data_IF_259241935954
#
_entry.id   IF_259241935954
#
_cell.length_a   1.000
_cell.length_b   1.000
_cell.length_c   1.000
_cell.angle_alpha   90.00
_cell.angle_beta   90.00
_cell.angle_gamma   90.00
#
_symmetry.space_group_name_H-M   'P 1'
#
loop_
_entity.id
_entity.type
_entity.pdbx_description
1 polymer ?
#
# COMPACT_ATOMS: atom_id res chain seq x y z
N UNK A 1 10.42 20.50 7.40
CA UNK A 1 9.62 19.65 8.52
C UNK A 1 10.76 18.85 9.13
N UNK A 2 10.29 19.30 10.71
CA UNK A 2 10.65 18.41 11.73
C UNK A 2 10.98 16.71 11.97
N UNK A 3 11.95 16.59 11.34
CA UNK A 3 11.65 15.05 11.53
C UNK A 3 11.06 14.24 12.50
N UNK A 4 11.02 15.15 13.33
CA UNK A 4 10.34 14.50 14.50
C UNK A 4 8.89 14.20 13.94
N UNK A 5 8.04 15.32 13.48
CA UNK A 5 6.52 15.47 12.76
C UNK A 5 6.05 14.28 12.15
N UNK A 6 7.09 14.27 10.98
CA UNK A 6 6.65 13.30 9.65
C UNK A 6 6.97 11.89 10.41
N UNK A 7 7.83 11.38 11.18
CA UNK A 7 8.62 9.89 11.58
C UNK A 7 6.76 9.37 12.73
N UNK A 8 6.05 11.02 13.28
CA UNK A 8 5.23 10.90 14.73
C UNK A 8 3.78 10.29 13.57
N UNK A 9 3.72 11.22 12.05
CA UNK A 9 2.78 10.98 11.07
C UNK A 9 2.49 9.60 10.05
N UNK A 10 3.71 9.05 10.11
CA UNK A 10 4.15 7.44 9.72
C UNK A 10 3.47 6.52 10.41
N UNK A 11 4.49 6.55 11.81
CA UNK A 11 3.62 5.75 12.92
C UNK A 11 2.25 5.99 13.29
N UNK A 12 1.61 6.97 13.18
CA UNK A 12 -0.15 6.77 13.30
C UNK A 12 -0.65 6.13 11.96
N UNK A 13 -0.03 6.33 10.67
CA UNK A 13 -0.89 5.69 9.92
C UNK A 13 -0.66 4.19 10.24
N UNK A 14 0.93 3.55 10.39
CA UNK A 14 0.95 2.11 10.40
C UNK A 14 0.29 1.31 11.32
N UNK A 15 -0.16 2.50 12.63
CA UNK A 15 -1.18 2.04 13.27
C UNK A 15 -2.46 2.11 12.96
N UNK A 16 -2.87 2.99 12.38
CA UNK A 16 -4.27 2.61 11.63
C UNK A 16 -4.63 1.41 10.69
N UNK A 17 -2.99 1.26 9.95
CA UNK A 17 -3.43 0.27 8.78
C UNK A 17 -3.03 -0.69 9.41
N UNK A 18 -2.62 -1.57 10.85
CA UNK A 18 -2.60 -2.42 11.79
C UNK A 18 -3.92 -2.40 12.26
N UNK A 19 -4.78 -1.40 12.75
CA UNK A 19 -6.30 -1.28 13.19
C UNK A 19 -6.90 -2.18 12.27
N UNK A 20 -6.86 -1.22 11.04
CA UNK A 20 -8.06 -1.88 10.20
C UNK A 20 -7.05 -3.40 9.48
N UNK A 21 -6.42 -3.59 9.34
CA UNK A 21 -6.32 -5.46 9.04
C UNK A 21 -6.73 -5.99 10.37
N UNK A 22 -5.95 -5.76 11.32
CA UNK A 22 -6.94 -6.46 12.72
C UNK A 22 -8.27 -6.74 13.08
N UNK A 23 -9.09 -5.70 12.34
CA UNK A 23 -10.30 -5.47 12.01
C UNK A 23 -10.91 -5.84 11.31
N UNK A 24 -10.58 -6.42 9.89
CA UNK A 24 -10.82 -7.14 8.85
C UNK A 24 -10.35 -8.69 9.45
N UNK A 25 -9.58 -9.12 10.29
CA UNK A 25 -9.17 -10.31 10.82
C UNK A 25 -10.53 -10.50 11.54
N UNK A 26 -10.37 -10.05 12.30
CA UNK A 26 -11.72 -10.25 13.49
C UNK A 26 -12.81 -10.58 12.82
N UNK A 27 -13.51 -9.35 12.25
CA UNK A 27 -14.76 -10.02 11.29
C UNK A 27 -14.67 -10.70 10.87
N UNK A 28 -13.82 -11.09 9.83
CA UNK A 28 -13.84 -12.23 9.08
C UNK A 28 -14.07 -13.70 9.67
N UNK A 29 -13.62 -13.76 10.94
CA UNK A 29 -13.61 -15.13 12.40
C UNK A 29 -14.87 -15.29 12.38
N UNK A 30 -15.52 -13.45 12.69
CA UNK A 30 -17.22 -13.51 13.46
C UNK A 30 -18.13 -14.01 12.21
N UNK A 31 -17.49 -13.66 10.79
CA UNK A 31 -18.89 -13.54 9.95
C UNK A 31 -19.00 -14.44 8.53
N UNK A 32 -18.53 -15.45 9.22
CA UNK A 32 -17.62 -16.83 8.03
C UNK A 32 -17.68 -16.62 6.95
N UNK A 33 -17.63 -15.65 6.50
CA UNK A 33 -18.06 -14.82 5.27
C UNK A 33 -16.69 -14.86 4.48
N UNK A 34 -15.98 -15.61 3.26
CA UNK A 34 -14.57 -15.82 2.57
C UNK A 34 -14.61 -14.71 1.65
N UNK A 35 -15.22 -13.44 1.69
CA UNK A 35 -14.78 -12.20 0.76
C UNK A 35 -13.97 -10.88 2.08
N UNK A 36 -13.25 -11.46 2.95
CA UNK A 36 -12.89 -10.91 3.87
C UNK A 36 -11.38 -9.91 3.18
N UNK A 37 -10.16 -10.99 1.89
CA UNK A 37 -9.42 -10.19 1.48
C UNK A 37 -9.08 -9.17 0.65
N UNK A 38 -11.19 -9.41 0.08
CA UNK A 38 -11.32 -8.08 -1.03
C UNK A 38 -11.69 -6.81 -0.20
N UNK A 39 -12.39 -7.00 0.62
CA UNK A 39 -12.85 -5.71 1.25
C UNK A 39 -11.48 -5.22 2.59
N UNK A 40 -10.52 -6.19 3.18
CA UNK A 40 -9.16 -5.60 3.56
C UNK A 40 -8.31 -4.73 2.62
N UNK A 41 -8.03 -5.27 1.58
CA UNK A 41 -7.31 -4.88 0.63
C UNK A 41 -8.22 -3.41 -0.54
N UNK A 42 -8.85 -3.27 -0.22
CA UNK A 42 -9.68 -1.96 -0.50
C UNK A 42 -9.54 -0.88 0.59
N UNK A 43 -9.78 -1.30 1.50
CA UNK A 43 -9.55 -0.40 2.93
C UNK A 43 -7.97 0.17 2.62
N UNK A 44 -6.86 -0.91 2.97
CA UNK A 44 -5.25 -0.80 3.37
C UNK A 44 -5.41 0.17 1.73
N UNK A 45 -5.57 -0.30 0.32
CA UNK A 45 -5.35 0.59 -0.59
C UNK A 45 -5.84 1.99 -0.70
N UNK A 46 -6.85 2.83 0.34
CA UNK A 46 -7.65 3.57 -0.14
C UNK A 46 -6.77 4.36 1.05
N UNK A 47 -6.45 3.90 2.73
CA UNK A 47 -5.74 4.54 3.69
C UNK A 47 -4.29 4.68 2.90
N UNK A 48 -3.99 3.81 2.39
CA UNK A 48 -2.29 3.77 2.08
C UNK A 48 -1.94 5.23 1.08
N UNK A 49 -3.02 5.42 -0.08
CA UNK A 49 -3.10 6.05 -0.98
C UNK A 49 -3.32 7.74 -0.35
N UNK A 50 -4.09 7.58 0.63
CA UNK A 50 -4.40 8.70 1.19
C UNK A 50 -3.39 9.22 2.17
N UNK A 51 -3.24 8.50 2.73
CA UNK A 51 -1.98 8.70 4.18
C UNK A 51 -0.38 9.50 3.15
N UNK A 52 0.18 8.66 2.57
CA UNK A 52 0.86 8.92 1.44
C UNK A 52 0.69 10.31 0.80
N UNK A 53 -0.59 11.04 0.27
CA UNK A 53 -0.37 11.86 -0.35
C UNK A 53 -0.79 12.78 0.76
N UNK A 54 -1.29 12.66 1.93
CA UNK A 54 -1.00 13.83 3.01
C UNK A 54 0.47 13.88 3.05
N UNK A 55 1.38 12.92 3.83
CA UNK A 55 2.67 13.14 4.06
C UNK A 55 3.55 14.23 2.67
N UNK A 56 3.26 13.60 1.79
CA UNK A 56 3.80 14.03 0.75
C UNK A 56 3.44 15.66 0.41
N UNK A 57 2.01 15.73 0.40
CA UNK A 57 1.47 17.41 0.81
C UNK A 57 1.70 18.25 1.24
N UNK A 58 2.06 18.09 2.59
CA UNK A 58 1.98 18.52 3.43
C UNK A 58 4.06 19.26 3.66
N UNK A 59 4.88 18.53 2.82
CA UNK A 59 6.22 18.62 2.91
C UNK A 59 6.78 19.97 2.69
N UNK A 60 6.04 20.73 2.22
CA UNK A 60 5.89 22.15 1.72
C UNK A 60 5.49 23.22 2.20
N UNK A 61 4.57 23.33 3.41
CA UNK A 61 4.06 23.95 3.99
C UNK A 61 3.02 24.37 3.34
N UNK A 62 3.07 24.31 2.11
CA UNK A 62 1.23 24.95 1.44
C UNK A 62 0.92 23.52 1.12
N UNK A 63 -0.31 23.49 0.65
CA UNK A 63 -1.09 21.94 0.35
C UNK A 63 -0.72 21.93 -1.21
N UNK A 64 -0.01 21.83 -1.71
CA UNK A 64 0.65 21.36 -2.84
C UNK A 64 0.76 20.37 -3.42
N UNK A 65 -0.10 19.68 -4.45
CA UNK A 65 -0.32 18.24 -4.46
C UNK A 65 0.82 18.72 -6.45
N UNK A 66 1.95 18.82 -5.98
CA UNK A 66 3.15 18.66 -7.49
C UNK A 66 3.48 17.55 -7.71
N UNK A 67 3.62 17.00 -9.32
CA UNK A 67 3.36 16.61 -9.73
C UNK A 67 4.30 14.85 -9.19
N UNK A 68 5.96 15.35 -8.88
CA UNK A 68 6.55 14.72 -8.02
C UNK A 68 6.06 14.04 -6.88
N UNK A 69 5.20 14.40 -5.67
CA UNK A 69 4.76 14.14 -4.94
C UNK A 69 3.77 12.84 -5.18
N UNK A 70 2.81 13.70 -6.15
CA UNK A 70 1.73 12.48 -6.58
C UNK A 70 2.51 11.24 -7.22
N UNK A 71 3.50 11.00 -7.64
CA UNK A 71 4.08 10.03 -8.33
C UNK A 71 4.97 9.09 -7.42
N UNK A 72 5.33 10.00 -6.19
CA UNK A 72 5.82 9.32 -5.18
C UNK A 72 4.98 8.56 -4.38
N UNK A 73 3.77 9.12 -4.00
CA UNK A 73 2.33 8.57 -3.70
C UNK A 73 2.18 7.28 -4.15
N UNK A 74 1.90 7.33 -5.26
CA UNK A 74 1.36 6.37 -6.10
C UNK A 74 2.17 5.25 -5.39
N UNK A 75 3.46 5.65 -6.86
CA UNK A 75 4.59 4.35 -6.46
C UNK A 75 4.42 3.21 -4.96
N UNK A 76 4.47 4.38 -3.82
CA UNK A 76 4.68 3.95 -2.26
C UNK A 76 3.24 2.84 -1.81
N UNK A 77 2.20 3.46 -2.46
CA UNK A 77 0.81 3.01 -1.83
C UNK A 77 0.42 1.74 -2.78
N UNK A 78 0.67 1.83 -3.55
CA UNK A 78 1.05 0.31 -4.85
C UNK A 78 1.97 -0.53 -3.97
N UNK A 79 3.50 -0.33 -3.80
CA UNK A 79 4.21 -1.20 -3.13
C UNK A 79 3.69 -1.14 -1.69
N UNK A 80 3.28 -0.69 -1.18
CA UNK A 80 2.61 -1.45 0.62
C UNK A 80 1.74 -2.05 0.16
N UNK A 81 0.52 -1.63 -0.08
CA UNK A 81 -1.14 -2.74 -0.69
C UNK A 81 -0.44 -4.11 -1.54
N UNK A 82 1.08 -4.01 -2.06
CA UNK A 82 1.48 -5.34 -3.26
C UNK A 82 2.14 -6.11 -1.69
N UNK A 83 2.55 -5.66 -0.76
CA UNK A 83 3.64 -6.55 0.18
C UNK A 83 2.97 -6.84 1.42
N UNK A 84 1.63 -5.90 1.91
CA UNK A 84 0.26 -6.27 2.52
C UNK A 84 -0.21 -7.40 1.80
N UNK A 85 -0.84 -7.52 0.69
CA UNK A 85 -1.34 -8.83 -0.16
C UNK A 85 -0.08 -9.97 -0.09
N UNK A 86 0.78 -9.80 -0.25
CA UNK A 86 2.01 -10.98 -1.00
C UNK A 86 1.88 -11.68 1.04
N UNK A 87 2.30 -10.79 2.17
CA UNK A 87 1.97 -11.07 3.66
C UNK A 87 1.03 -12.04 3.86
N UNK A 88 0.09 -10.95 3.62
CA UNK A 88 -1.25 -12.00 3.86
C UNK A 88 -0.93 -12.99 3.20
N UNK A 89 -1.43 -13.61 2.05
CA UNK A 89 -1.19 -14.73 1.01
C UNK A 89 -0.62 -15.74 1.57
N UNK A 90 1.22 -14.95 2.26
CA UNK A 90 2.24 -16.19 2.33
C UNK A 90 2.17 -16.40 3.87
N UNK A 91 1.27 -15.72 4.90
CA UNK A 91 0.87 -16.21 5.72
C UNK A 91 -0.22 -17.24 6.62
N UNK A 92 -1.08 -16.63 5.63
CA UNK A 92 -2.84 -17.38 5.77
C UNK A 92 -2.62 -18.24 4.44
N UNK A 93 -2.07 -18.89 3.89
CA UNK A 93 -1.88 -20.25 3.21
C UNK A 93 -2.19 -21.69 3.83
N UNK A 94 -1.95 -21.36 5.40
CA UNK A 94 -1.59 -22.87 5.80
C UNK A 94 -2.82 -23.45 6.18
N UNK A 95 -4.32 -22.92 5.70
CA UNK A 95 -5.50 -23.28 6.37
C UNK A 95 -6.25 -23.45 4.52
N UNK A 96 -5.58 -23.41 3.89
CA UNK A 96 -5.97 -23.78 2.20
C UNK A 96 -5.40 -24.38 1.24
N UNK A 97 -4.94 -26.10 0.89
CA UNK A 97 -4.30 -26.34 0.58
C UNK A 97 -3.63 -25.95 -0.84
N UNK A 98 -4.81 -24.64 -1.53
CA UNK A 98 -4.56 -24.37 -2.65
C UNK A 98 -5.33 -22.79 -2.47
N UNK A 99 -4.70 -21.85 -3.17
CA UNK A 99 -5.70 -20.61 -3.09
C UNK A 99 -6.73 -20.94 -4.29
N UNK A 100 -7.90 -19.84 -4.07
CA UNK A 100 -8.89 -19.46 -4.73
C UNK A 100 -8.07 -19.21 -5.77
N UNK A 101 -8.78 -19.69 -7.26
CA UNK A 101 -8.31 -18.91 -8.62
C UNK A 101 -8.09 -17.27 -9.06
N UNK A 102 -9.21 -16.84 -8.17
CA UNK A 102 -9.28 -15.63 -8.44
C UNK A 102 -7.99 -14.53 -7.71
N UNK A 103 -7.71 -15.53 -6.36
CA UNK A 103 -6.81 -14.36 -5.57
C UNK A 103 -5.19 -15.33 -6.04
N UNK A 104 -5.07 -16.22 -6.78
CA UNK A 104 -3.74 -16.26 -7.91
C UNK A 104 -3.53 -15.51 -9.05
N UNK A 105 -4.71 -15.06 -9.56
CA UNK A 105 -4.92 -14.80 -10.65
C UNK A 105 -4.69 -13.04 -9.97
N UNK A 106 -5.46 -12.86 -9.07
CA UNK A 106 -5.12 -11.10 -8.84
C UNK A 106 -3.73 -10.68 -8.06
N UNK A 107 -2.96 -12.12 -7.37
CA UNK A 107 -1.70 -11.92 -6.99
C UNK A 107 -1.01 -11.98 -8.16
N UNK A 108 -1.02 -12.43 -9.04
CA UNK A 108 0.15 -12.31 -10.43
C UNK A 108 -0.26 -10.69 -11.10
N UNK A 109 -1.54 -10.72 -10.93
CA UNK A 109 -1.52 -9.40 -11.91
C UNK A 109 -0.67 -8.25 -11.06
N UNK A 110 -1.36 -8.65 -9.54
CA UNK A 110 -0.56 -7.09 -8.58
C UNK A 110 0.92 -7.49 -8.80
N UNK A 111 1.74 -8.43 -8.95
CA UNK A 111 3.17 -8.35 -8.57
C UNK A 111 3.54 -8.04 -10.25
N UNK A 112 2.88 -8.09 -11.06
CA UNK A 112 3.31 -7.65 -12.65
C UNK A 112 3.23 -6.36 -12.49
N UNK A 113 1.86 -5.12 -11.71
CA UNK A 113 1.75 -3.36 -11.89
C UNK A 113 2.92 -3.27 -10.55
N UNK A 114 3.11 -4.19 -9.83
CA UNK A 114 4.50 -3.34 -9.10
C UNK A 114 5.71 -3.34 -9.28
N UNK A 115 5.97 -4.16 -10.09
CA UNK A 115 7.50 -4.71 -11.16
C UNK A 115 7.37 -3.25 -12.20
N UNK A 116 6.24 -2.95 -13.12
CA UNK A 116 6.52 -2.12 -13.42
C UNK A 116 6.22 -0.64 -13.14
N UNK A 117 5.97 -0.63 -12.31
CA UNK A 117 5.74 1.01 -11.34
C UNK A 117 7.16 0.72 -10.38
N UNK A 118 7.54 -0.10 -10.04
CA UNK A 118 9.14 -0.07 -9.67
C UNK A 118 10.32 0.35 -10.44
N UNK A 119 10.05 -0.06 -11.95
CA UNK A 119 10.98 0.10 -12.84
C UNK A 119 10.59 1.59 -13.38
N UNK A 120 10.17 2.13 -13.36
CA UNK A 120 9.01 3.47 -14.10
C UNK A 120 9.79 4.21 -13.06
N UNK A 121 9.10 4.32 -11.75
CA UNK A 121 10.09 4.69 -10.37
C UNK A 121 11.20 5.15 -10.37
N UNK A 122 12.15 4.12 -10.86
CA UNK A 122 13.49 4.19 -10.61
C UNK A 122 14.61 4.57 -12.34
N UNK A 123 13.73 4.78 -13.14
CA UNK A 123 14.10 4.61 -14.29
C UNK A 123 13.81 6.80 -14.19
N UNK A 124 12.51 6.81 -14.26
CA UNK A 124 12.22 8.27 -13.94
C UNK A 124 12.94 9.41 -13.39
N UNK A 125 13.24 8.38 -11.87
CA UNK A 125 14.02 9.21 -11.12
C UNK A 125 15.64 9.25 -11.58
N UNK A 126 16.37 8.07 -12.27
CA UNK A 126 17.57 8.48 -12.75
C UNK A 126 17.41 9.41 -13.76
N UNK A 127 16.80 9.60 -14.70
CA UNK A 127 16.88 10.69 -15.75
C UNK A 127 16.51 11.98 -14.88
N UNK A 128 15.69 11.88 -14.16
CA UNK A 128 15.72 13.67 -13.52
C UNK A 128 17.15 13.79 -12.76
N UNK A 129 17.97 12.98 -11.77
CA UNK A 129 18.96 13.00 -11.38
C UNK A 129 20.54 13.21 -12.41
N UNK A 130 20.54 12.40 -14.43
CA UNK A 130 21.12 13.02 -14.81
C UNK A 130 20.89 14.28 -15.89
N UNK A 131 19.98 15.11 -15.35
CA UNK A 131 19.44 16.29 -16.25
C UNK A 131 19.66 17.46 -15.00
N UNK A 132 20.68 16.80 -13.75
CA UNK A 132 20.85 18.22 -12.96
C UNK A 132 22.50 18.06 -12.92
#
# INVERSE_FOLDING_TARGET
MDRNKAIKSLIWLLIILLIVAGLGYVCSVLLKHTSYLSYSMLAISLISFFGFLWIYSCENHEFKVDEKSLRNTIATSITIVYLSLVTTVVFFKEEQKELPEITETLLSNFTVIVGIIIAFYFGSTAIEKLKK
#
